data_IF_946910576730
#
_entry.id   IF_946910576730
#
_cell.length_a   1.000
_cell.length_b   1.000
_cell.length_c   1.000
_cell.angle_alpha   90.00
_cell.angle_beta   90.00
_cell.angle_gamma   90.00
#
_symmetry.space_group_name_H-M   'P 1'
#
loop_
_entity.id
_entity.type
_entity.pdbx_description
1 polymer ?
#
# COMPACT_ATOMS: atom_id res chain seq x y z
N UNK A 1 -22.60 -6.57 1.06
CA UNK A 1 -22.54 -5.58 0.17
C UNK A 1 -23.75 -4.49 -0.14
N UNK A 2 -23.61 -3.18 -0.69
CA UNK A 2 -24.59 -2.05 -0.93
C UNK A 2 -23.97 -1.73 -1.84
N UNK A 3 -24.45 -1.37 -3.21
CA UNK A 3 -24.11 -0.56 -3.76
C UNK A 3 -24.79 0.77 -4.09
N UNK A 4 -23.89 1.60 -4.17
CA UNK A 4 -24.67 2.84 -3.80
C UNK A 4 -23.29 4.25 -4.73
N UNK A 5 -23.78 5.04 -4.62
CA UNK A 5 -22.84 6.52 -5.34
C UNK A 5 -21.89 6.64 -3.97
N UNK A 6 -20.94 7.62 -4.47
CA UNK A 6 -20.06 7.96 -3.26
C UNK A 6 -20.18 8.88 -2.10
N UNK A 7 -21.20 9.58 -2.74
CA UNK A 7 -21.85 10.84 -2.22
C UNK A 7 -22.67 10.28 -0.78
N UNK A 8 -23.45 8.82 -1.38
CA UNK A 8 -24.41 8.13 -0.52
C UNK A 8 -23.48 6.96 0.40
N UNK A 9 -22.36 6.59 -0.03
CA UNK A 9 -21.39 5.87 0.74
C UNK A 9 -20.83 6.76 1.94
N UNK A 10 -20.40 7.51 1.83
CA UNK A 10 -19.81 9.04 2.62
C UNK A 10 -20.59 9.21 4.12
N UNK A 11 -22.05 9.51 3.38
CA UNK A 11 -23.05 9.51 4.68
C UNK A 11 -23.18 8.53 5.97
N UNK A 12 -22.11 7.22 5.85
CA UNK A 12 -21.91 6.61 6.72
C UNK A 12 -20.82 7.16 7.99
N UNK A 13 -20.07 8.14 7.36
CA UNK A 13 -19.35 9.07 8.75
C UNK A 13 -20.33 10.07 9.20
N UNK A 14 -19.95 9.93 10.59
CA UNK A 14 -20.55 10.70 11.32
C UNK A 14 -18.93 11.92 11.95
N UNK A 15 -19.11 13.08 12.47
CA UNK A 15 -18.73 13.82 12.87
C UNK A 15 -17.86 13.61 14.57
N UNK A 16 -16.46 13.52 14.50
CA UNK A 16 -15.77 12.68 15.36
C UNK A 16 -15.56 11.25 15.29
N UNK A 17 -15.67 10.35 14.29
CA UNK A 17 -15.47 9.32 13.49
C UNK A 17 -14.21 9.53 13.60
N UNK A 18 -12.74 8.55 13.87
CA UNK A 18 -12.12 7.96 13.05
C UNK A 18 -12.26 6.96 11.50
N UNK A 19 -11.23 7.81 10.82
CA UNK A 19 -10.69 6.77 9.62
C UNK A 19 -9.39 6.84 9.12
N UNK A 20 -9.18 5.55 8.65
CA UNK A 20 -7.89 5.06 7.97
C UNK A 20 -8.69 4.92 6.27
N UNK A 21 -7.62 5.81 5.78
CA UNK A 21 -7.78 6.02 4.12
C UNK A 21 -6.72 4.62 3.52
N UNK A 22 -6.98 3.54 2.90
CA UNK A 22 -5.53 2.97 2.31
C UNK A 22 -4.90 3.81 1.20
N UNK A 23 -3.49 3.44 1.44
CA UNK A 23 -2.05 4.12 0.90
C UNK A 23 -1.89 3.68 -0.48
N UNK A 24 -0.24 3.62 -0.07
CA UNK A 24 0.47 3.43 -1.58
C UNK A 24 -0.46 4.49 -2.68
N UNK A 25 -0.54 3.86 -3.72
CA UNK A 25 -0.85 4.30 -5.34
C UNK A 25 -2.55 3.75 -5.23
N UNK A 26 -3.10 3.36 -4.08
CA UNK A 26 -4.63 2.58 -4.02
C UNK A 26 -5.51 3.78 -3.28
N UNK A 27 -5.28 4.46 -3.54
CA UNK A 27 -6.10 6.06 -2.60
C UNK A 27 -7.08 6.12 -3.41
N UNK A 28 -8.27 5.49 -2.22
CA UNK A 28 -10.04 5.41 -2.88
C UNK A 28 -9.87 6.94 -3.65
N UNK A 29 -9.80 7.53 -4.43
CA UNK A 29 -9.78 9.17 -5.07
C UNK A 29 -11.17 9.57 -4.53
N UNK A 30 -12.20 8.64 -5.51
CA UNK A 30 -13.67 8.80 -4.94
C UNK A 30 -13.98 9.57 -3.82
N UNK A 31 -13.82 8.32 -2.89
CA UNK A 31 -14.14 8.34 -1.88
C UNK A 31 -14.26 9.40 -1.04
N UNK A 32 -12.45 10.12 -1.38
CA UNK A 32 -11.95 11.01 -0.42
C UNK A 32 -12.25 12.26 -0.74
N UNK A 33 -12.49 11.97 -2.10
CA UNK A 33 -13.81 13.71 -2.35
C UNK A 33 -14.99 13.65 -2.48
N UNK A 34 -15.65 12.25 -2.35
CA UNK A 34 -16.93 12.86 -1.83
C UNK A 34 -17.45 12.95 0.10
N UNK A 35 -15.86 12.66 0.46
CA UNK A 35 -15.86 13.13 1.92
C UNK A 35 -15.70 14.48 2.26
N UNK A 36 -14.83 14.86 1.40
CA UNK A 36 -14.19 16.34 1.35
C UNK A 36 -15.46 16.90 1.30
N UNK A 37 -15.69 16.87 0.33
CA UNK A 37 -17.45 17.57 -0.57
C UNK A 37 -18.24 17.65 1.66
N UNK A 38 -18.41 16.87 1.76
CA UNK A 38 -19.08 17.15 3.62
C UNK A 38 -18.44 18.10 4.17
N UNK A 39 -17.31 18.44 4.37
CA UNK A 39 -16.30 19.31 4.91
C UNK A 39 -17.32 20.19 5.64
N UNK A 40 -18.18 21.01 5.22
CA UNK A 40 -18.88 21.52 5.44
C UNK A 40 -20.09 21.46 6.71
N UNK A 41 -20.44 20.11 7.10
CA UNK A 41 -21.14 19.68 7.55
C UNK A 41 -20.69 18.75 9.21
N UNK A 42 -19.62 18.22 8.24
CA UNK A 42 -18.65 17.52 9.49
C UNK A 42 -17.57 18.30 9.96
N UNK A 43 -17.45 17.78 11.45
CA UNK A 43 -16.66 17.92 12.53
C UNK A 43 -15.88 17.16 13.26
N UNK A 44 -14.24 17.45 13.48
CA UNK A 44 -13.55 16.62 14.12
C UNK A 44 -13.55 15.04 13.58
N UNK A 45 -13.40 15.03 12.40
CA UNK A 45 -13.39 13.66 11.86
C UNK A 45 -11.18 13.47 12.04
N UNK A 46 -11.27 12.00 12.85
CA UNK A 46 -9.82 12.13 12.20
C UNK A 46 -9.26 11.07 11.43
N UNK A 47 -8.47 11.73 10.51
CA UNK A 47 -8.19 11.10 9.20
C UNK A 47 -6.62 10.58 9.39
N UNK A 48 -6.61 9.08 9.48
CA UNK A 48 -5.32 8.37 9.59
C UNK A 48 -4.67 8.26 8.31
N UNK A 49 -3.77 8.33 7.67
CA UNK A 49 -2.97 8.59 5.89
C UNK A 49 -2.01 7.94 6.24
N UNK A 50 -1.26 6.96 6.22
CA UNK A 50 0.13 6.34 5.79
C UNK A 50 1.38 6.88 4.50
N UNK A 51 2.09 5.79 3.87
CA UNK A 51 2.70 6.51 2.72
C UNK A 51 1.45 6.49 2.13
N UNK A 52 1.33 7.04 0.71
CA UNK A 52 0.09 7.39 0.02
C UNK A 52 0.78 8.26 -1.46
N UNK A 53 0.32 7.62 -2.42
CA UNK A 53 0.99 8.87 -3.61
C UNK A 53 -0.34 9.18 -4.68
N UNK A 54 -0.72 10.47 -4.16
CA UNK A 54 -2.17 10.85 -5.02
C UNK A 54 -1.64 11.61 -6.42
N UNK A 55 -2.53 11.53 -7.03
CA UNK A 55 -2.48 12.66 -8.45
C UNK A 55 -2.33 14.27 -7.80
N UNK A 56 -3.21 14.63 -6.88
CA UNK A 56 -2.68 15.86 -6.17
C UNK A 56 -2.55 16.15 -4.95
N UNK A 57 -2.75 17.01 -3.82
CA UNK A 57 -3.03 17.09 -2.36
C UNK A 57 -4.59 16.30 -2.19
N UNK A 58 -4.52 16.45 -0.82
CA UNK A 58 -5.80 15.05 -0.61
C UNK A 58 -7.40 15.93 -0.79
N UNK A 59 -8.03 15.65 -0.79
CA UNK A 59 -9.18 16.89 -1.31
C UNK A 59 -9.66 17.34 0.05
N UNK A 60 -9.52 16.94 1.43
CA UNK A 60 -9.63 17.13 2.74
C UNK A 60 -9.10 17.87 3.28
N UNK A 61 -7.66 17.92 2.68
CA UNK A 61 -6.61 19.09 3.00
C UNK A 61 -6.60 20.33 2.51
N UNK A 62 -8.22 21.16 3.07
CA UNK A 62 -8.14 22.59 2.56
C UNK A 62 -8.38 23.38 3.18
N UNK A 63 -7.83 24.79 3.80
CA UNK A 63 -7.78 25.26 4.46
C UNK A 63 -9.31 25.59 5.40
N UNK A 64 -10.55 25.67 4.26
CA UNK A 64 -12.12 25.51 4.59
C UNK A 64 -12.46 24.74 5.31
N UNK A 65 -11.52 23.27 5.41
CA UNK A 65 -12.25 22.22 6.20
C UNK A 65 -11.14 21.46 7.30
N UNK A 66 -10.25 22.44 7.77
CA UNK A 66 -9.70 22.30 8.85
C UNK A 66 -10.38 21.96 10.44
N UNK A 67 -11.45 22.52 9.94
CA UNK A 67 -12.20 22.16 11.47
C UNK A 67 -12.98 20.83 11.40
N UNK A 68 -13.11 20.01 9.85
CA UNK A 68 -13.76 19.16 9.91
C UNK A 68 -12.89 17.55 10.27
N UNK A 69 -11.73 17.94 9.42
CA UNK A 69 -10.85 16.76 9.01
C UNK A 69 -9.28 17.41 9.72
N UNK A 70 -9.21 16.01 10.97
CA UNK A 70 -7.97 16.01 11.79
C UNK A 70 -7.02 15.18 11.18
N UNK A 71 -5.88 15.48 10.10
CA UNK A 71 -4.94 15.03 9.57
C UNK A 71 -3.95 13.98 10.67
N UNK A 72 -4.13 12.62 11.18
CA UNK A 72 -2.84 12.35 12.07
C UNK A 72 -2.11 11.21 10.38
N UNK A 73 -0.58 11.97 10.49
CA UNK A 73 0.15 11.16 9.64
C UNK A 73 1.03 10.11 10.07
N UNK A 74 0.76 9.09 9.10
CA UNK A 74 1.83 7.48 9.92
C UNK A 74 2.93 7.59 9.00
N UNK A 75 2.76 7.76 8.02
CA UNK A 75 3.92 8.83 7.24
C UNK A 75 3.71 9.94 6.23
N UNK A 76 4.82 10.59 6.27
CA UNK A 76 4.38 11.97 5.53
C UNK A 76 4.95 12.11 4.05
N UNK A 77 3.60 11.80 3.00
CA UNK A 77 3.72 11.46 1.82
C UNK A 77 3.14 12.85 1.20
N UNK A 78 2.97 12.63 -0.06
CA UNK A 78 3.35 13.82 -1.07
C UNK A 78 1.67 14.50 -0.88
N UNK A 79 1.12 13.85 -0.84
CA UNK A 79 -0.40 14.58 -1.10
C UNK A 79 -1.13 15.27 0.40
N UNK A 80 0.00 14.87 1.46
CA UNK A 80 -0.03 15.95 3.06
C UNK A 80 0.79 16.40 3.27
N UNK A 81 1.97 16.45 2.27
CA UNK A 81 2.94 17.27 3.07
C UNK A 81 3.02 18.23 3.81
N UNK A 82 2.52 19.58 2.77
CA UNK A 82 2.47 21.08 2.46
C UNK A 82 1.21 20.85 3.67
N UNK A 83 0.07 20.14 3.96
CA UNK A 83 -0.97 20.62 4.88
C UNK A 83 0.00 20.26 6.54
N UNK A 84 0.78 19.29 6.41
CA UNK A 84 1.46 19.16 7.93
C UNK A 84 2.38 20.56 7.83
N UNK A 85 2.92 20.78 7.06
CA UNK A 85 3.72 21.98 6.99
C UNK A 85 3.41 23.41 7.52
N UNK A 86 2.30 22.91 6.99
CA UNK A 86 1.15 24.53 7.09
C UNK A 86 0.88 24.34 8.92
N UNK A 87 0.49 23.13 9.55
CA UNK A 87 0.93 22.94 11.20
C UNK A 87 -1.01 22.79 10.95
N UNK A 88 -1.45 22.53 9.98
CA UNK A 88 -3.37 21.83 9.90
C UNK A 88 -2.57 20.25 10.11
N UNK A 89 -1.99 20.00 10.34
CA UNK A 89 -2.11 18.44 10.72
C UNK A 89 -1.28 17.68 11.54
N UNK A 90 -1.28 16.41 11.97
CA UNK A 90 -0.08 16.20 13.31
C UNK A 90 0.37 14.44 12.36
N UNK A 91 2.26 14.38 12.73
CA UNK A 91 2.26 13.13 12.43
C UNK A 91 2.63 12.04 13.83
N UNK A 92 2.43 10.64 13.64
CA UNK A 92 2.33 9.92 14.99
C UNK A 92 4.04 9.15 14.28
N UNK A 93 4.63 9.33 15.39
CA UNK A 93 6.03 8.66 14.71
C UNK A 93 5.84 6.98 15.43
N UNK A 94 5.75 5.70 14.64
CA UNK A 94 6.16 4.83 15.26
C UNK A 94 7.09 3.94 13.76
N UNK A 95 7.05 2.65 14.45
CA UNK A 95 7.83 1.88 12.91
C UNK A 95 6.63 1.07 12.26
N UNK A 96 6.43 1.00 10.75
CA UNK A 96 5.86 1.29 10.33
C UNK A 96 5.17 -0.76 10.72
N UNK A 97 6.11 -1.49 10.63
CA UNK A 97 5.28 -2.91 11.15
C UNK A 97 5.23 -2.88 12.89
N UNK A 98 4.60 -1.82 12.99
CA UNK A 98 4.25 -1.51 14.83
C UNK A 98 2.68 -1.06 14.78
N UNK A 99 2.73 -0.58 13.34
CA UNK A 99 1.36 0.43 13.69
C UNK A 99 0.17 -0.46 13.54
N UNK A 100 -0.08 -1.44 13.01
CA UNK A 100 -0.68 -2.42 13.16
C UNK A 100 -0.89 -3.16 14.33
N UNK A 101 -0.29 -3.20 15.72
CA UNK A 101 -0.51 -2.97 16.63
C UNK A 101 -1.31 -1.84 17.23
N UNK A 102 -1.09 -0.98 17.44
CA UNK A 102 -1.88 0.33 17.61
C UNK A 102 -3.02 0.46 16.80
N UNK A 103 -3.82 -0.31 15.94
CA UNK A 103 -5.40 -0.61 15.48
C UNK A 103 -5.31 -1.73 16.28
N UNK A 104 -5.76 -2.61 16.63
CA UNK A 104 -5.71 -3.57 17.10
C UNK A 104 -5.87 -3.74 18.35
N UNK A 105 -4.96 -2.73 19.50
CA UNK A 105 -5.31 -2.78 20.79
C UNK A 105 -5.77 -1.54 20.65
N UNK A 106 -6.42 -0.57 20.53
CA UNK A 106 -7.18 0.45 20.38
C UNK A 106 -7.05 1.68 20.23
N UNK A 107 -5.38 1.79 20.53
CA UNK A 107 -4.75 2.97 20.48
C UNK A 107 -4.79 3.92 19.04
N UNK A 108 -5.01 3.64 18.35
CA UNK A 108 -5.52 4.21 17.00
C UNK A 108 -6.63 3.90 16.69
N UNK A 109 -8.10 4.45 17.42
CA UNK A 109 -9.27 3.70 16.78
C UNK A 109 -9.85 3.61 15.74
N UNK A 110 -10.80 3.29 15.09
CA UNK A 110 -10.92 3.47 13.97
C UNK A 110 -12.10 2.70 13.55
N UNK A 111 -13.07 3.82 13.67
CA UNK A 111 -14.99 3.83 13.41
C UNK A 111 -15.20 3.57 12.01
N UNK A 112 -14.05 3.90 10.39
CA UNK A 112 -14.21 3.30 9.41
C UNK A 112 -13.09 3.18 8.64
N UNK A 113 -12.86 2.52 7.59
CA UNK A 113 -11.90 2.14 6.44
C UNK A 113 -12.42 2.94 5.32
N UNK A 114 -11.50 3.45 4.48
CA UNK A 114 -11.97 3.33 3.10
C UNK A 114 -11.15 2.60 1.78
N UNK A 115 -11.05 1.73 1.48
CA UNK A 115 -10.44 0.74 0.17
C UNK A 115 -10.66 1.24 -1.02
N UNK A 116 -9.91 1.22 -1.95
CA UNK A 116 -9.66 0.92 -3.06
C UNK A 116 -9.54 -0.45 -3.47
N UNK A 117 -10.18 -1.21 -4.06
CA UNK A 117 -10.06 -3.28 -4.37
C UNK A 117 -11.10 -3.36 -5.62
N UNK A 118 -10.42 -4.64 -6.00
CA UNK A 118 -11.07 -4.89 -7.36
C UNK A 118 -12.00 -5.27 -7.28
N UNK A 119 -12.84 -5.74 -8.33
CA UNK A 119 -13.97 -6.75 -8.46
C UNK A 119 -14.06 -8.28 -8.05
N UNK A 120 -14.74 -8.54 -7.06
CA UNK A 120 -15.08 -9.80 -6.67
C UNK A 120 -14.85 -10.73 -7.91
N UNK A 121 -13.91 -11.32 -7.42
CA UNK A 121 -13.79 -12.98 -7.90
C UNK A 121 -15.05 -14.29 -7.44
N UNK A 122 -15.08 -15.16 -8.17
CA UNK A 122 -16.04 -16.22 -8.26
C UNK A 122 -16.64 -16.27 -7.05
N UNK A 123 -15.25 -16.73 -5.80
CA UNK A 123 -15.74 -17.15 -4.32
C UNK A 123 -15.91 -15.81 -3.77
N UNK A 124 -16.85 -14.61 -4.34
CA UNK A 124 -16.89 -13.44 -3.66
C UNK A 124 -15.95 -12.41 -3.09
N UNK A 125 -14.85 -12.90 -2.96
CA UNK A 125 -13.38 -11.90 -2.48
C UNK A 125 -12.72 -10.71 -3.50
N UNK A 126 -13.17 -9.84 -3.21
CA UNK A 126 -12.25 -8.64 -3.90
C UNK A 126 -11.08 -8.59 -2.79
N UNK A 127 -10.15 -7.73 -4.05
CA UNK A 127 -8.48 -7.53 -3.63
C UNK A 127 -8.19 -6.68 -3.00
N UNK A 128 -7.32 -6.14 -1.71
CA UNK A 128 -6.87 -4.72 -2.14
C UNK A 128 -5.80 -4.82 -2.67
N UNK A 129 -5.26 -5.21 -3.84
CA UNK A 129 -4.86 -5.22 -5.16
C UNK A 129 -3.41 -4.93 -5.26
N UNK A 130 -2.75 -3.61 -4.95
CA UNK A 130 -1.29 -3.03 -4.92
C UNK A 130 -1.11 -2.83 -3.72
N UNK A 131 -1.47 -2.42 -2.27
CA UNK A 131 -1.77 -2.56 -1.14
C UNK A 131 -2.20 -2.69 -0.08
N UNK A 132 -1.84 -3.86 0.88
CA UNK A 132 -2.26 -4.88 1.60
C UNK A 132 -1.73 -3.71 3.33
N UNK A 133 -0.13 -3.43 2.79
CA UNK A 133 0.71 -2.81 4.41
C UNK A 133 -0.09 -3.06 5.42
N UNK A 134 -1.14 -1.67 5.63
CA UNK A 134 -1.35 -1.06 6.92
C UNK A 134 -2.91 -1.35 6.80
N UNK A 135 -3.46 -1.19 5.65
CA UNK A 135 -5.53 -1.87 4.84
C UNK A 135 -5.39 -2.76 5.35
N UNK A 136 -4.84 -4.26 5.50
CA UNK A 136 -5.19 -5.21 6.44
C UNK A 136 -5.79 -5.30 7.86
N UNK A 137 -4.80 -4.49 8.52
CA UNK A 137 -5.02 -4.04 10.21
C UNK A 137 -6.21 -3.44 10.04
N UNK A 138 -6.25 -2.24 9.35
CA UNK A 138 -7.25 -0.78 9.72
C UNK A 138 -8.22 -1.64 9.08
N UNK A 139 -8.67 -2.51 8.11
CA UNK A 139 -9.93 -3.33 7.61
C UNK A 139 -10.25 -4.34 8.71
N UNK A 140 -9.30 -4.82 9.64
CA UNK A 140 -9.81 -6.11 10.83
C UNK A 140 -10.07 -5.74 11.66
N UNK A 141 -10.04 -4.39 12.18
CA UNK A 141 -10.19 -2.85 13.28
C UNK A 141 -11.45 -1.83 13.10
N UNK A 142 -11.58 -1.62 11.81
CA UNK A 142 -12.51 -0.84 11.37
C UNK A 142 -13.88 -1.46 12.11
N UNK A 143 -15.01 -0.60 12.38
CA UNK A 143 -16.76 -1.01 12.43
C UNK A 143 -17.44 -0.80 10.80
N UNK A 144 -16.80 0.24 10.36
CA UNK A 144 -17.72 0.23 8.85
C UNK A 144 -16.46 0.14 7.77
N UNK A 145 -16.56 -0.65 6.83
CA UNK A 145 -16.04 -1.03 5.33
C UNK A 145 -16.40 0.29 4.63
N UNK A 146 -16.04 0.46 3.83
CA UNK A 146 -16.51 1.29 3.15
C UNK A 146 -15.42 1.38 1.68
N UNK A 147 -15.62 0.67 0.34
CA UNK A 147 -15.17 0.49 -0.71
C UNK A 147 -15.43 0.95 -2.39
N UNK A 148 -14.49 1.13 -2.49
CA UNK A 148 -14.43 1.70 -3.96
C UNK A 148 -14.02 0.61 -4.83
N UNK A 149 -14.72 -0.19 -5.58
CA UNK A 149 -14.42 -1.30 -6.50
C UNK A 149 -14.09 -0.67 -7.77
N UNK A 150 -13.01 -0.22 -8.23
CA UNK A 150 -12.29 -0.74 -9.31
C UNK A 150 -11.38 -1.25 -10.19
N UNK A 151 -12.19 -1.49 -11.55
CA UNK A 151 -11.80 -2.49 -12.82
C UNK A 151 -10.41 -2.60 -13.13
N UNK A 152 -9.76 -1.45 -12.82
CA UNK A 152 -7.93 -0.77 -12.83
C UNK A 152 -6.99 -1.75 -11.41
N UNK A 153 -7.72 -1.98 -10.49
CA UNK A 153 -7.24 -2.83 -9.50
C UNK A 153 -6.74 -3.95 -10.00
N UNK A 154 -5.77 -4.53 -9.92
CA UNK A 154 -4.94 -5.92 -10.10
C UNK A 154 -6.23 -6.60 -8.50
N UNK A 155 -5.70 -7.80 -8.76
CA UNK A 155 -6.35 -9.02 -7.97
C UNK A 155 -4.95 -9.66 -7.66
N UNK A 156 -4.29 -8.85 -6.28
CA UNK A 156 -3.46 -9.69 -5.96
C UNK A 156 -3.69 -10.69 -4.33
N UNK A 157 -2.84 -11.87 -4.62
CA UNK A 157 -3.23 -12.75 -3.51
C UNK A 157 -2.31 -12.44 -1.91
N UNK A 158 -2.56 -13.35 -0.85
CA UNK A 158 -2.04 -12.88 0.24
C UNK A 158 -2.64 -13.04 0.80
N UNK A 159 -2.58 -11.68 2.19
CA UNK A 159 -3.67 -11.18 3.16
C UNK A 159 -4.33 -9.95 2.80
N UNK A 160 -4.25 -9.48 1.52
CA UNK A 160 -4.82 -8.45 0.52
C UNK A 160 -6.22 -8.30 0.19
N UNK A 161 -7.45 -9.50 1.30
CA UNK A 161 -8.51 -9.94 0.50
C UNK A 161 -9.37 -9.64 1.49
N UNK A 162 -10.94 -9.52 0.72
CA UNK A 162 -11.94 -8.94 1.94
C UNK A 162 -12.90 -9.62 1.05
N UNK A 163 -13.93 -10.53 1.73
CA UNK A 163 -14.92 -11.05 1.11
C UNK A 163 -16.28 -10.31 1.32
N UNK A 164 -17.56 -10.02 0.38
CA UNK A 164 -18.01 -8.87 0.38
C UNK A 164 -19.34 -8.55 1.31
N UNK A 165 -19.26 -9.60 2.25
CA UNK A 165 -20.21 -9.89 3.25
C UNK A 165 -19.86 -9.38 4.38
N UNK A 166 -18.09 -8.50 4.59
CA UNK A 166 -17.46 -7.51 5.51
C UNK A 166 -17.79 -6.65 5.22
N UNK A 167 -18.52 -6.04 3.69
CA UNK A 167 -18.52 -4.78 2.89
C UNK A 167 -19.99 -4.05 3.24
N UNK A 168 -19.85 -2.49 3.81
CA UNK A 168 -21.34 -2.51 4.43
C UNK A 168 -21.64 -1.32 3.33
N UNK A 169 -20.98 -0.33 2.29
CA UNK A 169 -21.03 0.09 1.07
C UNK A 169 -19.91 -0.20 0.29
N UNK A 170 -20.27 -0.07 -0.64
CA UNK A 170 -19.50 -0.16 -2.06
C UNK A 170 -20.21 0.83 -3.31
N UNK A 171 -18.86 1.14 -4.21
CA UNK A 171 -19.12 2.28 -4.86
C UNK A 171 -18.12 1.71 -6.29
N UNK A 172 -18.83 1.76 -7.22
CA UNK A 172 -18.18 1.01 -8.52
C UNK A 172 -17.46 2.27 -9.40
N UNK A 173 -15.97 2.16 -9.63
CA UNK A 173 -15.40 3.24 -10.48
C UNK A 173 -14.67 2.89 -11.90
N UNK A 174 -14.31 3.67 -12.56
CA UNK A 174 -13.37 3.12 -13.51
C UNK A 174 -12.34 4.09 -13.70
N UNK A 175 -11.14 3.98 -12.80
CA UNK A 175 -10.53 5.11 -12.46
C UNK A 175 -9.11 4.57 -12.62
N UNK A 176 -8.17 4.65 -13.23
CA UNK A 176 -6.71 4.60 -13.73
C UNK A 176 -6.01 4.28 -12.50
N UNK A 177 -5.18 3.27 -11.90
CA UNK A 177 -4.51 3.24 -10.49
C UNK A 177 -3.00 4.13 -10.96
N UNK A 178 -2.84 5.54 -9.95
CA UNK A 178 -1.89 5.96 -9.67
C UNK A 178 -0.23 4.88 -10.25
N UNK A 179 0.63 5.13 -11.54
CA UNK A 179 1.86 5.23 -11.62
C UNK A 179 2.78 6.17 -11.29
N UNK A 180 3.79 5.45 -10.90
CA UNK A 180 4.81 5.72 -9.73
C UNK A 180 6.32 5.65 -11.07
N UNK A 181 6.42 6.67 -11.81
CA UNK A 181 7.53 6.91 -13.03
C UNK A 181 8.78 5.96 -12.39
N UNK A 182 9.07 4.95 -13.10
CA UNK A 182 10.60 3.71 -12.43
C UNK A 182 11.78 5.08 -12.26
N UNK A 183 12.45 5.53 -11.32
CA UNK A 183 14.03 5.93 -11.46
C UNK A 183 14.48 5.81 -12.23
N UNK A 184 15.13 6.69 -13.42
CA UNK A 184 16.48 6.18 -14.17
C UNK A 184 17.63 6.41 -13.30
N UNK A 185 18.52 5.47 -13.15
CA UNK A 185 19.96 5.72 -12.54
C UNK A 185 20.92 6.36 -12.97
N UNK A 186 21.18 7.21 -12.37
CA UNK A 186 22.56 8.30 -12.81
C UNK A 186 23.79 7.25 -12.49
N UNK A 187 24.92 7.78 -13.12
CA UNK A 187 26.34 7.23 -13.21
C UNK A 187 26.22 6.82 -12.23
N UNK A 188 26.37 8.23 -10.79
CA UNK A 188 26.77 7.63 -9.66
C UNK A 188 25.82 6.68 -8.83
N UNK A 189 24.80 6.26 -9.18
CA UNK A 189 23.96 5.37 -8.89
C UNK A 189 24.11 4.31 -9.20
N UNK A 190 24.34 4.20 -10.47
CA UNK A 190 24.89 2.83 -11.22
C UNK A 190 26.57 2.43 -10.58
N UNK A 191 27.15 3.65 -10.36
CA UNK A 191 28.90 3.13 -9.77
C UNK A 191 28.13 2.49 -8.10
N UNK A 192 27.40 2.80 -7.18
CA UNK A 192 26.55 2.86 -6.42
C UNK A 192 26.03 0.80 -5.77
N UNK A 193 25.44 0.69 -7.07
CA UNK A 193 24.56 -0.15 -7.79
C UNK A 193 25.69 -1.52 -8.00
N UNK A 194 26.46 -1.62 -8.67
CA UNK A 194 27.76 -2.18 -8.88
C UNK A 194 28.53 -3.12 -7.78
N UNK A 195 28.82 -2.06 -6.90
CA UNK A 195 29.50 -2.50 -5.73
C UNK A 195 28.79 -2.68 -4.40
N UNK A 196 27.06 -2.60 -4.34
CA UNK A 196 26.20 -3.28 -3.78
C UNK A 196 25.92 -4.67 -4.11
N UNK A 197 26.49 -4.92 -5.48
CA UNK A 197 26.04 -6.12 -6.35
C UNK A 197 26.87 -7.26 -5.65
N UNK A 198 28.17 -7.01 -6.00
CA UNK A 198 29.32 -7.55 -5.40
C UNK A 198 28.98 -8.13 -4.13
N UNK A 199 28.70 -7.40 -3.19
CA UNK A 199 28.24 -7.93 -1.84
C UNK A 199 27.05 -8.89 -1.73
N UNK A 200 26.60 -9.12 -2.74
CA UNK A 200 25.27 -10.06 -2.65
C UNK A 200 25.35 -11.23 -2.84
N UNK A 201 25.46 -12.43 -2.17
CA UNK A 201 25.62 -13.92 -2.72
C UNK A 201 24.69 -14.40 -3.56
N UNK A 202 24.96 -15.43 -4.50
CA UNK A 202 23.90 -16.12 -4.84
C UNK A 202 23.10 -16.58 -3.34
N UNK A 203 21.39 -17.34 -3.72
CA UNK A 203 20.68 -17.23 -2.88
C UNK A 203 20.24 -16.36 -2.16
N UNK A 204 21.04 -14.99 -1.96
CA UNK A 204 20.50 -14.03 -0.91
C UNK A 204 18.71 -13.70 -1.02
N UNK A 205 17.88 -13.13 0.01
CA UNK A 205 16.97 -12.82 0.03
C UNK A 205 16.78 -11.20 -0.21
N UNK A 206 16.13 -10.40 -0.92
CA UNK A 206 16.54 -8.74 -1.24
C UNK A 206 15.11 -8.24 -0.24
N UNK A 207 15.22 -7.48 -0.07
CA UNK A 207 14.35 -6.69 0.67
C UNK A 207 15.17 -5.15 -0.47
N UNK A 208 14.10 -4.51 -1.24
CA UNK A 208 14.09 -3.27 -1.99
C UNK A 208 13.87 -2.49 -1.93
N UNK A 209 14.12 -1.04 -1.66
CA UNK A 209 13.43 0.52 -1.75
C UNK A 209 13.40 1.09 -3.37
N UNK A 210 12.95 2.41 -2.92
CA UNK A 210 12.27 2.70 -4.84
C UNK A 210 13.68 3.97 -4.54
N UNK A 211 13.32 4.15 -6.00
CA UNK A 211 14.60 4.98 -6.68
C UNK A 211 15.36 4.86 -7.33
N UNK A 212 16.95 5.50 -7.68
CA UNK A 212 17.69 5.34 -9.04
C UNK A 212 18.66 4.50 -8.11
N UNK A 213 19.09 4.45 -6.77
CA UNK A 213 20.30 3.44 -6.50
C UNK A 213 19.30 2.28 -6.27
N UNK A 214 18.33 1.53 -5.62
CA UNK A 214 17.66 0.43 -5.85
C UNK A 214 17.55 -0.19 -6.92
N UNK A 215 17.06 1.09 -7.94
CA UNK A 215 16.98 0.37 -9.66
C UNK A 215 18.50 0.10 -10.27
N UNK A 216 19.62 1.12 -9.94
CA UNK A 216 20.93 0.31 -10.08
C UNK A 216 21.17 -0.85 -9.64
N UNK A 217 21.34 -1.24 -8.03
CA UNK A 217 21.26 -2.29 -7.63
C UNK A 217 20.57 -3.85 -8.46
N UNK A 218 19.29 -3.63 -8.42
CA UNK A 218 18.67 -4.69 -9.54
C UNK A 218 18.87 -4.67 -10.97
N UNK A 219 19.68 -3.66 -11.35
CA UNK A 219 20.13 -3.79 -12.88
C UNK A 219 21.54 -4.56 -12.93
N UNK A 220 22.19 -4.38 -11.71
CA UNK A 220 23.48 -5.41 -11.48
C UNK A 220 23.38 -6.59 -10.57
N UNK A 221 22.25 -6.68 -10.99
CA UNK A 221 22.04 -8.67 -10.09
C UNK A 221 21.85 -9.46 -10.92
N UNK A 222 21.77 -9.07 -12.28
CA UNK A 222 21.25 -10.06 -13.66
C UNK A 222 22.15 -11.30 -13.98
N UNK A 223 23.20 -11.64 -12.90
CA UNK A 223 24.06 -12.39 -13.43
C UNK A 223 23.92 -13.63 -12.28
N UNK A 224 23.19 -13.10 -11.40
CA UNK A 224 23.03 -13.51 -10.09
C UNK A 224 22.29 -15.21 -10.37
N UNK A 225 22.31 -15.96 -8.87
CA UNK A 225 20.83 -16.63 -9.61
C UNK A 225 20.30 -17.08 -7.95
N UNK A 226 19.22 -17.69 -8.20
CA UNK A 226 18.09 -18.02 -7.09
C UNK A 226 18.34 -17.29 -5.92
N UNK A 227 18.17 -15.81 -5.97
CA UNK A 227 17.53 -15.04 -5.06
C UNK A 227 15.91 -15.14 -4.91
N UNK A 228 15.89 -14.67 -3.53
CA UNK A 228 14.38 -14.54 -3.20
C UNK A 228 14.08 -12.81 -3.25
N UNK A 229 12.87 -12.60 -2.70
CA UNK A 229 12.22 -11.66 -2.48
C UNK A 229 11.36 -11.22 -1.55
N UNK A 230 11.53 -10.88 -0.31
CA UNK A 230 11.03 -10.23 0.65
C UNK A 230 11.05 -8.70 1.65
N UNK A 231 10.58 -7.51 0.59
CA UNK A 231 10.24 -6.62 0.79
C UNK A 231 9.08 -6.24 1.23
N UNK A 232 9.20 -4.51 2.20
CA UNK A 232 8.33 -3.62 2.06
C UNK A 232 7.58 -3.77 0.54
N UNK A 233 8.35 -2.75 -0.39
CA UNK A 233 8.12 -2.25 -1.38
C UNK A 233 8.29 -3.06 -2.51
N UNK A 234 7.25 -3.01 -3.20
CA UNK A 234 7.75 -3.73 -5.06
C UNK A 234 7.94 -2.93 -5.83
N UNK A 235 8.72 -2.92 -6.95
CA UNK A 235 8.43 -1.76 -7.61
C UNK A 235 9.08 -2.60 -9.20
N UNK A 236 9.20 -1.79 -10.24
CA UNK A 236 9.30 -2.36 -11.57
C UNK A 236 11.10 -2.83 -11.31
N UNK A 237 11.40 -2.20 -10.57
CA UNK A 237 12.99 -2.79 -10.95
C UNK A 237 13.28 -4.26 -10.80
N UNK A 238 12.31 -4.81 -10.24
CA UNK A 238 12.07 -6.32 -9.70
C UNK A 238 12.10 -7.18 -11.09
N UNK A 239 11.12 -6.67 -11.86
CA UNK A 239 10.21 -7.67 -13.34
C UNK A 239 11.06 -8.17 -13.78
N UNK A 240 12.62 -8.07 -14.31
CA UNK A 240 13.44 -8.12 -15.14
C UNK A 240 14.35 -9.69 -14.24
N UNK A 241 14.15 -9.51 -13.28
CA UNK A 241 15.00 -10.57 -12.33
C UNK A 241 14.15 -11.23 -12.02
N UNK A 242 12.60 -11.28 -12.00
CA UNK A 242 11.36 -12.44 -11.79
C UNK A 242 11.56 -13.16 -13.20
N UNK A 243 10.92 -12.24 -14.49
CA UNK A 243 11.16 -12.88 -15.34
C UNK A 243 12.03 -13.80 -15.78
N UNK A 244 13.38 -13.19 -16.11
CA UNK A 244 14.42 -14.14 -16.23
C UNK A 244 14.92 -15.35 -14.90
N UNK A 245 13.99 -15.60 -14.11
CA UNK A 245 13.97 -16.18 -13.29
C UNK A 245 15.39 -16.19 -12.54
N UNK A 246 16.36 -14.98 -12.20
CA UNK A 246 17.41 -14.82 -11.57
C UNK A 246 16.55 -14.67 -9.93
N UNK A 247 15.43 -14.00 -9.50
CA UNK A 247 14.74 -14.56 -8.42
C UNK A 247 13.88 -14.91 -8.61
N UNK A 248 13.96 -16.46 -8.08
CA UNK A 248 13.01 -17.44 -8.05
C UNK A 248 12.34 -18.12 -6.73
N UNK A 249 13.11 -17.59 -5.67
CA UNK A 249 12.41 -17.49 -4.24
C UNK A 249 12.73 -18.96 -3.36
N UNK A 250 13.62 -20.29 -4.15
CA UNK A 250 13.83 -21.27 -4.14
C UNK A 250 14.66 -21.18 -2.58
N UNK A 251 15.80 -20.46 -2.34
CA UNK A 251 16.73 -21.00 -1.17
C UNK A 251 16.04 -19.59 0.44
N UNK A 252 14.74 -19.43 -0.16
CA UNK A 252 14.02 -18.65 0.64
C UNK A 252 13.46 -19.56 1.98
N UNK A 253 13.34 -19.42 3.21
CA UNK A 253 12.89 -20.31 4.28
C UNK A 253 11.57 -20.02 4.39
N UNK A 254 11.30 -18.33 4.48
CA UNK A 254 9.97 -17.65 4.55
C UNK A 254 8.86 -18.04 3.38
N UNK A 255 7.86 -18.53 3.16
CA UNK A 255 7.32 -18.65 1.62
C UNK A 255 8.11 -18.51 -0.05
N UNK A 256 9.08 -19.75 0.31
CA UNK A 256 9.80 -20.56 -0.48
C UNK A 256 8.82 -20.66 -1.62
N UNK A 257 9.50 -20.21 -2.78
CA UNK A 257 9.23 -19.84 -4.00
C UNK A 257 7.95 -18.78 -4.34
N UNK A 258 7.56 -17.95 -3.29
CA UNK A 258 6.94 -16.71 -3.66
C UNK A 258 7.56 -15.55 -3.45
N UNK A 259 7.51 -14.57 -4.13
CA UNK A 259 7.66 -13.40 -3.90
C UNK A 259 6.68 -12.48 -2.71
N UNK A 260 7.05 -11.63 -1.80
CA UNK A 260 6.23 -11.65 -0.78
C UNK A 260 7.08 -9.68 -0.77
N UNK A 261 5.59 -9.44 -0.54
CA UNK A 261 5.36 -7.46 -0.55
C UNK A 261 4.78 -7.21 0.26
N UNK A 262 4.38 -6.03 0.99
CA UNK A 262 3.42 -5.22 1.83
C UNK A 262 2.83 -4.37 0.84
N UNK A 263 3.41 -3.80 -0.17
CA UNK A 263 3.02 -3.14 -1.12
C UNK A 263 4.03 -3.07 -2.61
N UNK A 264 2.86 -2.39 -3.56
CA UNK A 264 3.61 -2.31 -4.72
C UNK A 264 3.27 -1.11 -5.19
N UNK A 265 4.65 -0.51 -6.20
CA UNK A 265 4.27 0.92 -6.28
C UNK A 265 5.02 0.88 -7.97
N UNK A 266 4.51 1.41 -8.92
CA UNK A 266 5.17 1.18 -10.25
C UNK A 266 4.51 1.85 -11.74
N UNK A 267 4.62 1.06 -12.79
CA UNK A 267 4.05 1.21 -13.70
C UNK A 267 2.83 0.49 -14.19
N UNK A 268 2.08 0.06 -14.88
CA UNK A 268 1.40 -0.66 -15.06
C UNK A 268 1.39 -1.95 -15.50
N UNK A 269 2.81 -1.90 -16.34
CA UNK A 269 3.60 -3.45 -16.28
C UNK A 269 3.38 -4.32 -14.88
N UNK A 270 3.41 -3.28 -14.17
CA UNK A 270 3.63 -4.22 -12.73
C UNK A 270 2.39 -4.63 -12.25
N UNK A 271 1.35 -3.78 -11.98
CA UNK A 271 0.14 -4.29 -11.56
C UNK A 271 -0.69 -5.03 -12.86
N UNK A 272 -0.03 -4.85 -13.91
CA UNK A 272 -0.80 -6.06 -14.57
C UNK A 272 0.14 -7.33 -14.52
N UNK A 273 1.84 -7.31 -14.21
CA UNK A 273 1.94 -9.00 -14.14
C UNK A 273 1.66 -9.35 -12.54
N UNK A 274 1.17 -8.31 -11.93
CA UNK A 274 0.75 -9.19 -10.44
C UNK A 274 -0.64 -10.02 -10.39
N UNK A 275 -1.41 -9.49 -11.57
CA UNK A 275 -2.71 -9.65 -11.49
C UNK A 275 -3.06 -11.08 -11.50
N UNK A 276 -3.64 -11.72 -10.91
CA UNK A 276 -4.17 -13.03 -10.48
C UNK A 276 -2.75 -14.34 -10.18
N UNK A 277 -1.87 -13.53 -10.24
CA UNK A 277 -0.59 -14.38 -9.49
C UNK A 277 -0.48 -14.83 -8.64
N UNK A 278 -0.28 -16.30 -8.34
CA UNK A 278 -0.22 -16.79 -6.91
C UNK A 278 1.06 -17.12 -6.69
N UNK A 279 2.20 -16.94 -7.17
CA UNK A 279 3.88 -16.74 -6.72
C UNK A 279 4.16 -15.46 -6.44
N UNK A 280 3.55 -14.53 -6.30
CA UNK A 280 3.29 -13.17 -5.44
C UNK A 280 2.36 -13.06 -4.87
N UNK A 281 2.79 -12.50 -3.40
CA UNK A 281 1.69 -12.43 -2.78
C UNK A 281 2.07 -10.92 -1.71
N UNK A 282 0.83 -10.42 -1.45
CA UNK A 282 0.90 -8.85 -0.60
C UNK A 282 0.48 -9.29 0.69
N UNK A 283 0.74 -8.82 1.72
CA UNK A 283 0.90 -9.37 3.06
C UNK A 283 1.01 -8.26 4.17
N UNK A 284 -0.07 -8.14 4.96
CA UNK A 284 0.14 -7.21 6.36
C UNK A 284 1.62 -6.79 6.29
N UNK A 285 1.59 -5.29 6.63
CA UNK A 285 3.33 -5.01 6.78
C UNK A 285 3.75 -5.40 8.61
N UNK A 286 2.90 -5.58 9.45
CA UNK A 286 3.15 -6.02 10.69
C UNK A 286 3.74 -7.41 10.58
N UNK A 287 2.91 -8.59 9.36
CA UNK A 287 4.38 -9.57 9.34
C UNK A 287 5.28 -9.59 8.10
N UNK A 288 5.43 -8.38 7.41
CA UNK A 288 6.22 -8.33 5.89
C UNK A 288 7.51 -7.87 7.10
N UNK A 289 7.74 -6.48 7.69
CA UNK A 289 8.31 -6.18 8.17
C UNK A 289 8.26 -6.13 9.71
N UNK A 290 8.27 -7.91 10.20
CA UNK A 290 8.50 -7.89 11.62
C UNK A 290 10.44 -8.77 11.44
N UNK A 291 11.15 -8.15 12.44
CA UNK A 291 12.84 -8.19 12.01
C UNK A 291 12.71 -9.83 12.17
N UNK A 292 11.65 -10.39 13.22
CA UNK A 292 12.00 -11.97 13.90
C UNK A 292 11.79 -13.04 12.60
N UNK A 293 10.59 -12.69 11.70
CA UNK A 293 10.45 -13.32 10.78
C UNK A 293 11.04 -12.73 8.99
N UNK A 294 11.55 -11.72 8.86
CA UNK A 294 13.01 -11.93 8.38
C UNK A 294 14.27 -12.09 8.17
N UNK A 295 14.91 -12.27 9.69
CA UNK A 295 15.61 -13.29 10.07
C UNK A 295 15.84 -14.41 9.74
N UNK A 296 14.50 -15.02 9.74
CA UNK A 296 14.20 -16.92 9.48
C UNK A 296 14.66 -16.98 7.88
N UNK A 297 15.19 -16.10 7.15
CA UNK A 297 15.47 -16.11 5.60
C UNK A 297 16.85 -15.68 5.55
N UNK A 298 17.74 -17.35 4.87
CA UNK A 298 19.13 -16.72 5.04
C UNK A 298 19.50 -15.88 4.20
N UNK A 299 20.78 -15.56 4.34
CA UNK A 299 21.11 -14.25 3.36
C UNK A 299 20.48 -12.95 3.54
N UNK A 300 20.17 -12.60 4.30
CA UNK A 300 18.69 -11.70 3.77
C UNK A 300 19.64 -10.32 4.46
#
# INVERSE_FOLDING_TARGET
MKMMTAAQAVQLIESGDSIYIQGSTSIPEVLSQALADRGNELKDVTVYAAFAVGRCEAPYCKPEYKDAFHVKSLFVANNIRRWLADGYGTTIPAFLGEIPALFRDGTLPLDAVFLNVSPPNEDGYCSFGVSADLAVSATECARKVIVQINKAMPFSYGDALIHVSRIDAAVEVDDPLVEVPTAVPTEIDSAIGRHIAEMIPDGATLQIGVGGIPNAVLAALKDHQHLGLHTEAMTDGVLPLLESGVIDNSCKTVCPGISVASLALGSRRLYDYMDYRQDLVLKDVAWTNNPFRIAQNPKV
#
